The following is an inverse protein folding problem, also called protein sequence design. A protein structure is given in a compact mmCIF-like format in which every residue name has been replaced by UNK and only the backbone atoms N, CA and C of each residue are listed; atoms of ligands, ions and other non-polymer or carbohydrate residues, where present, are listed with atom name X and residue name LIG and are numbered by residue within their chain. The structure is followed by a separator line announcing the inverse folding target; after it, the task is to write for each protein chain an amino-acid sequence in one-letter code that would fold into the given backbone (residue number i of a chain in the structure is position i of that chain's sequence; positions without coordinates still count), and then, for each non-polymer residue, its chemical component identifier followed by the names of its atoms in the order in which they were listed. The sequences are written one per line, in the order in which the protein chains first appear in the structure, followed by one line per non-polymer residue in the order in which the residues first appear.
data_IF_436509110209
#
_entry.id   IF_436509110209
#
_cell.length_a   1.000
_cell.length_b   1.000
_cell.length_c   1.000
_cell.angle_alpha   90.00
_cell.angle_beta   90.00
_cell.angle_gamma   90.00
#
_symmetry.space_group_name_H-M   'P 1'
#
loop_
_entity.id
_entity.type
_entity.pdbx_description
1 polymer ?
#
# COMPACT_ATOMS: atom_id res chain seq x y z
N UNK A 1 2.56 -66.25 -3.05
CA UNK A 1 3.13 -65.51 -1.24
C UNK A 1 4.39 -64.97 -1.49
N UNK A 2 5.07 -64.69 -2.76
CA UNK A 2 6.05 -64.52 -3.08
C UNK A 2 5.83 -62.74 -2.95
N UNK A 3 4.90 -62.56 -4.04
CA UNK A 3 4.17 -61.15 -4.76
C UNK A 3 3.93 -60.25 -3.82
N UNK A 4 3.06 -61.04 -2.79
CA UNK A 4 2.60 -59.89 -1.62
C UNK A 4 4.37 -59.00 -0.49
N UNK A 5 4.87 -60.06 -0.31
CA UNK A 5 5.75 -59.54 0.42
C UNK A 5 6.67 -58.39 -0.65
N UNK A 6 6.77 -58.76 -1.75
CA UNK A 6 7.45 -57.75 -2.73
C UNK A 6 6.38 -56.60 -2.84
N UNK A 7 5.45 -56.62 -2.92
CA UNK A 7 4.33 -55.26 -3.24
C UNK A 7 3.82 -54.49 -1.48
N UNK A 8 4.43 -55.11 -0.39
CA UNK A 8 4.46 -54.79 1.19
C UNK A 8 5.59 -53.91 0.94
N UNK A 9 6.81 -54.25 0.17
CA UNK A 9 7.77 -53.68 0.80
C UNK A 9 7.95 -52.30 0.07
N UNK A 10 7.46 -52.32 -1.80
CA UNK A 10 7.04 -51.18 -1.95
C UNK A 10 6.39 -50.13 -1.80
N UNK A 11 5.46 -50.65 -0.70
CA UNK A 11 4.55 -49.71 -0.35
C UNK A 11 5.05 -49.22 1.14
N UNK A 12 5.58 -49.92 1.85
CA UNK A 12 6.44 -49.62 2.95
C UNK A 12 7.18 -47.87 2.44
N UNK A 13 8.23 -48.55 1.46
CA UNK A 13 9.08 -47.81 0.76
C UNK A 13 8.40 -46.52 0.34
N UNK A 14 7.52 -46.56 -0.18
CA UNK A 14 6.64 -45.32 -0.71
C UNK A 14 5.98 -44.77 0.24
N UNK A 15 5.36 -45.15 1.31
CA UNK A 15 5.20 -44.56 2.42
C UNK A 15 6.03 -43.94 3.32
N UNK A 16 7.39 -44.48 3.32
CA UNK A 16 8.78 -43.62 4.04
C UNK A 16 8.64 -42.27 3.29
N UNK A 17 9.19 -42.42 1.74
CA UNK A 17 9.28 -41.53 0.62
C UNK A 17 8.55 -40.05 1.30
N UNK A 18 7.22 -40.55 1.39
CA UNK A 18 6.13 -40.03 1.54
C UNK A 18 5.74 -38.97 2.61
N UNK A 19 6.04 -39.88 3.87
CA UNK A 19 6.21 -39.00 4.82
C UNK A 19 7.66 -37.75 4.92
N UNK A 20 8.93 -38.12 4.74
CA UNK A 20 10.07 -37.76 4.00
C UNK A 20 9.59 -36.46 3.24
N UNK A 21 8.81 -36.46 2.00
CA UNK A 21 8.63 -35.41 1.27
C UNK A 21 7.17 -34.38 1.86
N UNK A 22 6.45 -35.01 3.09
CA UNK A 22 5.39 -34.08 3.57
C UNK A 22 6.06 -33.31 4.72
N UNK A 23 7.24 -34.17 5.20
CA UNK A 23 7.49 -33.07 6.36
C UNK A 23 8.88 -32.10 5.31
N UNK A 24 9.67 -32.66 4.98
CA UNK A 24 10.34 -31.28 3.49
C UNK A 24 9.19 -30.12 3.39
N UNK A 25 7.78 -30.01 3.01
CA UNK A 25 6.73 -29.53 2.47
C UNK A 25 6.18 -28.61 3.34
N UNK A 26 6.76 -29.16 4.60
CA UNK A 26 6.15 -28.55 6.09
C UNK A 26 7.16 -27.73 6.32
N UNK A 27 8.39 -28.16 6.25
CA UNK A 27 9.68 -27.32 7.28
C UNK A 27 9.42 -26.06 6.01
N UNK A 28 8.85 -26.44 4.70
CA UNK A 28 9.25 -25.61 3.39
C UNK A 28 8.06 -24.51 3.56
N UNK A 29 6.81 -24.73 3.82
CA UNK A 29 6.07 -24.04 4.14
C UNK A 29 6.30 -22.68 5.33
N UNK A 30 6.88 -23.33 6.65
CA UNK A 30 7.07 -22.59 7.64
C UNK A 30 8.37 -21.73 7.29
N UNK A 31 9.21 -21.83 6.97
CA UNK A 31 10.15 -21.13 6.49
C UNK A 31 10.23 -20.19 5.37
N UNK A 32 9.31 -20.55 4.03
CA UNK A 32 9.04 -19.56 3.20
C UNK A 32 7.92 -18.52 3.72
N UNK A 33 8.27 -17.12 3.13
CA UNK A 33 7.41 -16.02 3.74
C UNK A 33 5.84 -16.15 3.22
N UNK A 34 4.99 -16.30 3.58
CA UNK A 34 3.40 -16.09 3.32
C UNK A 34 3.45 -15.23 2.28
N UNK A 35 3.68 -15.46 0.88
CA UNK A 35 3.15 -13.84 0.34
C UNK A 35 1.79 -13.78 0.62
N UNK A 36 1.73 -13.11 1.35
CA UNK A 36 -0.08 -12.54 1.04
C UNK A 36 -0.37 -11.47 0.05
N UNK A 37 -1.35 -10.76 0.52
CA UNK A 37 -1.16 -9.63 -0.28
C UNK A 37 -0.36 -8.58 -0.01
N UNK A 38 0.63 -8.75 -1.20
CA UNK A 38 1.38 -7.33 -1.52
C UNK A 38 1.22 -6.01 -1.91
N UNK A 39 0.72 -5.44 -1.08
CA UNK A 39 0.26 -4.02 -1.29
C UNK A 39 0.36 -2.95 -0.68
N UNK A 40 0.93 -2.24 -0.34
CA UNK A 40 0.85 -0.85 0.16
C UNK A 40 -0.11 0.03 0.49
N UNK A 41 -0.94 -0.22 1.54
CA UNK A 41 -2.18 0.52 2.00
C UNK A 41 -1.97 2.25 2.05
N UNK A 42 -2.51 3.01 1.57
CA UNK A 42 -2.66 3.99 1.18
C UNK A 42 -4.13 4.96 1.49
N UNK A 43 -4.39 5.84 2.55
CA UNK A 43 -5.65 6.39 3.01
C UNK A 43 -5.24 7.92 3.55
N UNK A 44 -6.90 8.61 4.18
CA UNK A 44 -6.62 9.55 4.24
C UNK A 44 -7.79 9.49 5.15
N UNK A 45 -7.38 10.51 6.32
CA UNK A 45 -8.08 10.50 8.01
C UNK A 45 -8.59 11.99 7.96
N UNK A 46 -10.11 12.14 8.64
CA UNK A 46 -10.00 13.92 9.06
C UNK A 46 -9.53 13.62 10.22
N UNK A 47 -9.87 14.97 10.75
CA UNK A 47 -8.99 15.65 12.02
C UNK A 47 -8.85 14.86 13.07
N UNK A 48 -9.92 14.05 13.09
CA UNK A 48 -10.37 13.08 14.29
C UNK A 48 -9.79 11.80 14.57
N UNK A 49 -8.88 11.41 12.96
CA UNK A 49 -8.18 10.35 12.82
C UNK A 49 -9.49 9.31 12.32
N UNK A 50 -10.33 9.90 11.88
CA UNK A 50 -11.65 8.99 11.38
C UNK A 50 -11.77 9.09 10.15
N UNK A 51 -12.01 7.62 8.60
CA UNK A 51 -12.14 8.29 7.72
C UNK A 51 -13.89 8.90 7.88
N UNK A 52 -13.67 9.63 8.28
CA UNK A 52 -15.02 10.81 8.23
C UNK A 52 -15.05 12.34 8.47
N UNK A 53 -15.52 13.05 8.21
CA UNK A 53 -15.12 14.37 8.74
C UNK A 53 -14.65 15.26 7.85
N UNK A 54 -14.12 14.95 6.41
CA UNK A 54 -13.24 15.09 5.92
C UNK A 54 -13.53 16.72 5.41
N UNK A 55 -12.81 17.89 5.40
CA UNK A 55 -13.08 19.15 4.69
C UNK A 55 -13.67 19.04 3.37
N UNK A 56 -14.83 19.79 3.21
CA UNK A 56 -16.09 19.81 2.28
C UNK A 56 -16.05 20.51 1.89
N UNK A 57 -15.54 22.09 2.50
CA UNK A 57 -16.06 23.37 1.62
C UNK A 57 -15.34 24.39 2.77
N UNK A 58 -14.26 24.70 1.72
CA UNK A 58 -13.02 25.94 2.72
C UNK A 58 -13.29 27.42 1.51
N UNK A 59 -13.46 28.44 2.59
CA UNK A 59 -13.09 29.82 2.19
C UNK A 59 -11.41 29.40 1.69
N UNK A 60 -11.79 31.20 0.73
CA UNK A 60 -10.48 31.47 -0.10
C UNK A 60 -9.32 31.77 0.93
N UNK A 61 -8.09 30.82 0.96
CA UNK A 61 -7.27 30.67 1.71
C UNK A 61 -7.28 30.47 3.37
N UNK A 62 -8.67 29.65 3.50
CA UNK A 62 -8.96 28.70 4.64
C UNK A 62 -7.89 27.83 4.05
N UNK A 63 -7.87 27.47 5.28
CA UNK A 63 -6.87 25.48 5.38
C UNK A 63 -7.78 24.58 5.55
N UNK A 64 -7.18 23.91 5.08
CA UNK A 64 -8.42 22.64 5.12
C UNK A 64 -7.21 21.56 5.80
N UNK A 65 -7.34 20.73 6.99
CA UNK A 65 -6.40 19.55 6.81
C UNK A 65 -7.02 18.18 7.20
N UNK A 66 -5.92 16.93 6.35
CA UNK A 66 -6.28 15.78 6.77
C UNK A 66 -4.91 14.64 7.21
N UNK A 67 -5.15 13.78 7.68
CA UNK A 67 -4.23 13.05 8.23
C UNK A 67 -3.61 11.53 6.92
N UNK A 68 -2.82 12.04 6.45
CA UNK A 68 -2.14 10.99 5.19
C UNK A 68 -1.54 9.63 5.88
N UNK A 69 -2.22 8.33 5.29
CA UNK A 69 -1.51 7.38 6.01
C UNK A 69 -0.88 6.77 5.05
N UNK A 70 0.19 5.77 5.06
CA UNK A 70 1.82 5.30 4.38
C UNK A 70 1.37 3.91 5.14
N UNK A 71 1.02 2.85 4.53
CA UNK A 71 1.49 1.27 5.17
C UNK A 71 2.19 0.68 4.31
N UNK A 72 3.82 0.64 4.85
CA UNK A 72 4.60 -1.19 3.63
C UNK A 72 3.81 -2.07 3.96
N UNK A 73 3.62 -2.48 2.73
CA UNK A 73 3.41 -4.68 3.13
C UNK A 73 3.98 -5.19 1.91
N UNK A 74 5.15 -4.85 1.29
CA UNK A 74 5.56 -5.04 -0.17
C UNK A 74 6.41 -5.92 0.58
N UNK A 75 6.68 -6.91 1.49
CA UNK A 75 7.71 -7.62 1.94
C UNK A 75 8.97 -6.75 2.04
N UNK A 76 9.51 -5.46 1.45
CA UNK A 76 10.84 -5.28 0.85
C UNK A 76 10.88 -3.49 1.68
N UNK A 77 11.99 -2.58 1.84
CA UNK A 77 12.13 -1.32 2.07
C UNK A 77 11.60 -0.89 0.53
N UNK A 78 10.43 0.62 0.65
CA UNK A 78 10.30 1.01 -0.49
C UNK A 78 10.04 2.43 -0.22
N UNK A 79 10.26 3.26 -1.07
CA UNK A 79 10.80 4.03 -1.35
C UNK A 79 9.75 4.87 -2.23
N UNK A 80 8.40 5.60 -1.85
CA UNK A 80 7.33 6.28 -2.72
C UNK A 80 7.70 7.99 -2.17
N UNK A 81 6.92 8.41 -3.22
CA UNK A 81 6.92 10.04 -3.71
C UNK A 81 4.88 10.08 -3.24
N UNK A 82 4.51 10.90 -1.99
CA UNK A 82 3.31 11.18 -1.81
C UNK A 82 3.44 12.72 -3.02
N UNK A 83 2.41 12.39 -3.36
CA UNK A 83 1.80 14.30 -4.50
C UNK A 83 0.41 14.24 -4.11
N UNK A 84 0.29 16.04 -3.54
CA UNK A 84 -0.80 16.36 -3.37
C UNK A 84 -1.17 17.39 -4.58
N UNK A 85 -2.03 17.23 -5.21
CA UNK A 85 -2.29 17.89 -6.42
C UNK A 85 -3.54 18.41 -6.83
N UNK A 86 -4.15 19.15 -7.54
CA UNK A 86 -5.12 20.01 -7.77
C UNK A 86 -5.00 19.14 -9.84
N UNK A 87 -6.57 19.88 -10.48
CA UNK A 87 -6.31 20.63 -11.78
C UNK A 87 -5.14 21.33 -12.54
N UNK A 88 -4.93 22.15 -12.21
CA UNK A 88 -4.26 23.30 -11.82
C UNK A 88 -3.00 23.25 -11.60
N UNK A 89 -2.90 22.63 -10.25
CA UNK A 89 -0.84 22.73 -9.89
C UNK A 89 -0.90 21.19 -8.84
N UNK A 90 0.26 21.49 -8.96
CA UNK A 90 0.91 20.08 -7.86
C UNK A 90 0.73 21.50 -5.85
N UNK A 91 0.33 20.76 -5.21
CA UNK A 91 0.39 21.49 -3.97
C UNK A 91 1.49 20.95 -3.34
N UNK A 92 1.76 19.89 -3.09
CA UNK A 92 2.73 19.27 -2.10
C UNK A 92 3.32 18.04 -2.78
N UNK A 93 4.38 18.29 -2.63
CA UNK A 93 5.28 16.30 -2.45
C UNK A 93 5.67 16.62 -1.36
N UNK A 94 5.90 14.92 -0.56
CA UNK A 94 7.05 14.52 0.39
C UNK A 94 7.57 13.05 -0.17
N UNK A 95 8.44 12.88 0.09
CA UNK A 95 9.10 11.17 0.12
C UNK A 95 9.34 10.83 0.83
N UNK A 96 9.19 9.43 1.37
CA UNK A 96 8.73 8.34 2.53
C UNK A 96 9.43 7.56 1.59
N UNK A 97 10.80 7.00 2.40
CA UNK A 97 10.48 5.46 3.18
C UNK A 97 10.32 4.20 4.47
N UNK A 98 9.69 3.57 3.55
CA UNK A 98 8.97 2.72 4.61
C UNK A 98 10.01 1.22 4.62
N UNK A 99 9.90 0.83 5.77
CA UNK A 99 10.22 -0.57 5.61
C UNK A 99 9.38 -1.29 5.83
N UNK A 100 9.10 -3.29 5.54
CA UNK A 100 7.85 -3.89 5.48
C UNK A 100 7.13 -3.72 7.04
N UNK A 101 5.97 -3.45 6.89
CA UNK A 101 5.06 -3.29 8.04
C UNK A 101 5.14 -1.90 8.52
N UNK A 102 6.10 -0.88 8.28
CA UNK A 102 5.74 0.25 8.88
C UNK A 102 4.95 1.48 8.10
N UNK A 103 4.49 1.79 8.71
CA UNK A 103 3.15 3.14 9.14
C UNK A 103 3.71 4.32 8.90
N UNK A 104 3.72 5.41 8.34
CA UNK A 104 3.74 6.71 8.74
C UNK A 104 2.38 7.50 8.50
N UNK A 105 2.11 8.16 9.04
CA UNK A 105 0.88 8.92 9.50
C UNK A 105 1.58 10.45 9.53
N UNK A 106 0.82 11.54 8.56
CA UNK A 106 1.18 12.52 8.75
C UNK A 106 0.63 13.80 8.72
N UNK A 107 0.18 14.78 8.97
CA UNK A 107 -0.89 15.79 8.60
C UNK A 107 -0.47 16.52 7.49
N UNK A 108 -1.68 16.82 6.92
CA UNK A 108 -1.44 17.22 5.38
C UNK A 108 -2.54 18.22 5.52
N UNK A 109 -2.18 20.00 5.57
CA UNK A 109 -2.64 21.32 5.55
C UNK A 109 -2.56 21.57 4.27
N UNK A 110 -3.42 22.14 3.31
CA UNK A 110 -3.61 22.44 1.74
C UNK A 110 -4.59 23.90 2.27
N UNK A 111 -4.52 24.55 1.06
CA UNK A 111 -5.30 25.83 0.80
C UNK A 111 -5.83 26.54 -0.36
N UNK A 112 -6.75 26.94 -0.91
CA UNK A 112 -7.11 27.29 -2.62
C UNK A 112 -7.17 28.88 -2.09
N UNK A 113 -6.64 28.94 -3.50
CA UNK A 113 -6.46 30.38 -4.28
C UNK A 113 -8.08 31.05 -4.95
N UNK A 114 -7.66 32.38 -5.13
CA UNK A 114 -9.22 32.79 -5.92
C UNK A 114 -9.18 32.43 -7.11
N UNK A 115 -8.05 31.28 -7.78
CA UNK A 115 -8.78 31.29 -9.16
C UNK A 115 -9.23 29.97 -9.14
N UNK A 116 -9.17 29.49 -7.77
CA UNK A 116 -9.67 28.00 -7.33
C UNK A 116 -10.89 28.29 -7.05
N UNK A 117 -11.86 29.02 -7.09
CA UNK A 117 -13.36 28.92 -6.80
C UNK A 117 -14.03 27.89 -7.28
N UNK A 118 -15.28 27.51 -6.42
CA UNK A 118 -16.11 26.09 -6.70
C UNK A 118 -15.37 25.00 -6.78
N UNK A 119 -16.44 24.44 -6.96
CA UNK A 119 -16.21 22.49 -7.23
C UNK A 119 -14.84 22.28 -7.54
N UNK A 120 -13.69 21.81 -6.73
CA UNK A 120 -12.78 21.57 -6.88
C UNK A 120 -11.95 20.24 -6.18
N UNK A 121 -11.40 19.18 -7.29
CA UNK A 121 -11.24 17.96 -7.10
C UNK A 121 -9.36 18.08 -6.50
N UNK A 122 -9.29 17.66 -5.16
CA UNK A 122 -8.37 17.19 -4.52
C UNK A 122 -8.06 16.11 -4.33
N UNK A 123 -6.44 16.13 -5.38
CA UNK A 123 -6.25 14.19 -5.61
C UNK A 123 -4.79 14.09 -4.84
N UNK A 124 -4.82 13.40 -3.70
CA UNK A 124 -3.80 12.74 -3.33
C UNK A 124 -3.08 11.15 -4.20
N UNK A 125 -1.79 11.24 -4.54
CA UNK A 125 -1.29 10.50 -5.42
C UNK A 125 -0.10 10.03 -4.38
N UNK A 126 0.00 8.54 -4.52
CA UNK A 126 1.38 7.56 -4.48
C UNK A 126 2.04 7.18 -5.72
N UNK A 127 3.24 7.36 -5.60
CA UNK A 127 4.20 7.15 -6.30
C UNK A 127 5.05 6.25 -6.21
N UNK A 128 5.31 4.75 -6.74
CA UNK A 128 5.78 3.83 -5.99
C UNK A 128 7.33 3.86 -6.64
N UNK A 129 8.20 4.03 -6.05
CA UNK A 129 9.82 3.72 -6.51
C UNK A 129 9.87 2.39 -6.94
N UNK A 130 10.54 2.37 -8.33
CA UNK A 130 11.11 0.98 -8.54
C UNK A 130 12.77 0.93 -9.15
N UNK A 131 13.63 0.41 -8.87
CA UNK A 131 14.91 1.05 -8.86
C UNK A 131 15.80 0.99 -10.46
N UNK A 132 14.25 0.67 -11.55
CA UNK A 132 14.79 0.86 -13.01
C UNK A 132 14.23 2.33 -13.62
N UNK A 133 12.96 2.70 -13.06
CA UNK A 133 12.34 4.05 -13.02
C UNK A 133 12.08 4.93 -12.35
N UNK A 134 13.00 6.29 -11.70
CA UNK A 134 13.05 6.77 -10.58
C UNK A 134 11.88 7.40 -9.97
N UNK A 135 11.87 7.45 -8.77
CA UNK A 135 10.29 7.81 -7.85
C UNK A 135 9.68 8.78 -8.63
N UNK A 136 8.34 8.87 -8.78
CA UNK A 136 7.66 9.47 -9.79
C UNK A 136 7.43 9.33 -11.45
N UNK A 137 8.27 8.77 -11.50
CA UNK A 137 8.53 8.61 -13.11
C UNK A 137 7.37 7.42 -13.86
N UNK A 138 7.03 6.57 -13.09
CA UNK A 138 5.65 5.59 -13.48
C UNK A 138 4.33 6.06 -13.15
N UNK A 139 3.73 5.54 -13.91
CA UNK A 139 2.18 5.54 -13.58
C UNK A 139 1.81 5.62 -12.13
N UNK A 140 1.22 6.89 -11.63
CA UNK A 140 0.44 5.94 -10.30
C UNK A 140 0.12 4.92 -9.45
N UNK A 141 0.76 5.08 -8.76
CA UNK A 141 0.65 3.46 -7.87
C UNK A 141 -0.86 3.03 -7.08
N UNK A 142 -1.08 4.47 -6.49
CA UNK A 142 -2.28 4.66 -5.68
C UNK A 142 -3.06 6.32 -5.80
N UNK A 143 -4.10 6.20 -6.17
CA UNK A 143 -5.00 7.07 -5.97
C UNK A 143 -5.70 7.49 -5.38
N UNK A 144 -6.60 8.71 -4.63
CA UNK A 144 -7.10 8.72 -3.57
C UNK A 144 -7.90 10.47 -4.07
N UNK A 145 -9.05 10.68 -3.84
CA UNK A 145 -9.51 12.30 -3.64
C UNK A 145 -10.30 12.76 -3.18
N UNK A 146 -10.60 13.96 -2.74
CA UNK A 146 -11.49 14.69 -2.24
C UNK A 146 -12.34 15.93 -3.04
N UNK A 147 -13.48 16.10 -2.91
CA UNK A 147 -14.08 17.05 -3.25
C UNK A 147 -14.33 18.05 -2.61
N UNK A 148 -14.02 19.38 -2.48
CA UNK A 148 -13.86 20.58 -2.43
C UNK A 148 -14.86 21.59 -2.59
N UNK A 149 -15.78 22.18 -2.02
CA UNK A 149 -16.54 23.31 -2.51
C UNK A 149 -15.91 24.83 -1.65
N UNK A 150 -15.00 24.99 -2.71
CA UNK A 150 -14.36 26.17 -2.19
C UNK A 150 -15.28 27.67 -2.90
N UNK A 151 -15.69 28.59 -1.95
CA UNK A 151 -16.75 29.70 -1.54
C UNK A 151 -15.45 31.33 -1.67
#
# INVERSE_FOLDING_TARGET
MQDSKTLDKILTALLIISIIAASALTIYVIITPKKGEEFTVFYILGEAGKAADYPTSLSIGEEGEVIVGVVNREYENISYLFRAETENRTIDEKEIELAHNETLEFPFTFSFTASEKGRKKLKFVLFKGNQSEGIGAAEPYRELHLWIDVR
#
